data_IF_478611949853
#
_entry.id   IF_478611949853
#
_cell.length_a   1.000
_cell.length_b   1.000
_cell.length_c   1.000
_cell.angle_alpha   90.00
_cell.angle_beta   90.00
_cell.angle_gamma   90.00
#
_symmetry.space_group_name_H-M   'P 1'
#
loop_
_entity.id
_entity.type
_entity.pdbx_description
1 polymer ?
#
# COMPACT_ATOMS: atom_id res chain seq x y z
N UNK A 1 8.17 12.83 -19.98
CA UNK A 1 7.88 12.80 -18.80
C UNK A 1 9.60 13.13 -17.99
N UNK A 2 8.70 14.58 -17.30
CA UNK A 2 9.82 15.19 -16.18
C UNK A 2 9.98 14.49 -15.21
N UNK A 3 11.24 14.24 -14.76
CA UNK A 3 11.61 13.94 -13.49
C UNK A 3 12.16 15.19 -12.41
N UNK A 4 11.47 15.18 -11.56
CA UNK A 4 11.67 17.12 -10.49
C UNK A 4 13.01 16.21 -9.31
N UNK A 5 13.59 16.88 -8.81
CA UNK A 5 14.21 16.59 -7.91
C UNK A 5 14.63 18.11 -6.83
N UNK A 6 13.25 17.35 -6.07
CA UNK A 6 13.15 18.54 -4.86
C UNK A 6 14.03 18.45 -3.49
N UNK A 7 14.37 19.70 -3.01
CA UNK A 7 15.69 19.43 -1.98
C UNK A 7 14.34 18.85 -0.74
N UNK A 8 15.33 18.68 0.34
CA UNK A 8 14.31 17.64 1.46
C UNK A 8 15.35 18.27 2.67
N UNK A 9 14.65 18.10 3.72
CA UNK A 9 14.95 18.12 4.84
C UNK A 9 15.37 16.67 5.76
N UNK A 10 15.91 16.48 6.65
CA UNK A 10 15.20 15.31 7.59
C UNK A 10 14.71 15.85 8.49
N UNK A 11 13.51 14.08 8.55
CA UNK A 11 12.42 14.72 9.55
C UNK A 11 12.82 13.10 10.94
N UNK A 12 13.19 14.11 11.85
CA UNK A 12 13.82 13.06 13.15
C UNK A 12 12.94 12.17 13.99
N UNK A 13 11.13 12.08 13.48
CA UNK A 13 10.53 11.72 13.99
C UNK A 13 10.01 10.42 12.72
N UNK A 14 10.63 10.20 11.85
CA UNK A 14 10.24 9.47 10.48
C UNK A 14 10.73 7.69 10.87
N UNK A 15 11.80 7.31 11.86
CA UNK A 15 12.02 6.26 12.12
C UNK A 15 10.56 5.53 12.50
N UNK A 16 10.68 4.56 11.30
CA UNK A 16 9.38 3.39 12.01
C UNK A 16 10.46 1.98 12.74
N UNK A 17 9.02 1.36 13.14
CA UNK A 17 8.84 0.73 14.40
C UNK A 17 8.49 -0.75 13.72
N UNK A 18 8.40 -1.63 14.45
CA UNK A 18 7.86 -3.19 14.16
C UNK A 18 6.60 -2.88 13.30
N UNK A 19 6.10 -1.94 13.37
CA UNK A 19 4.79 -2.15 12.60
C UNK A 19 4.50 -1.36 11.78
N UNK A 20 5.90 -0.49 11.11
CA UNK A 20 5.95 0.67 10.56
C UNK A 20 5.83 1.97 11.38
N UNK A 21 5.77 2.66 10.61
CA UNK A 21 5.97 4.51 10.59
C UNK A 21 4.38 4.81 11.06
N UNK A 22 3.86 5.28 12.41
CA UNK A 22 2.53 5.84 13.21
C UNK A 22 2.58 7.25 13.37
N UNK A 23 2.19 8.23 13.04
CA UNK A 23 1.91 9.69 13.34
C UNK A 23 0.68 10.16 13.01
N UNK A 24 0.36 11.70 14.34
CA UNK A 24 -0.90 11.92 13.22
C UNK A 24 -0.78 12.28 11.58
N UNK A 25 -1.32 12.67 11.44
CA UNK A 25 -2.01 13.23 9.77
C UNK A 25 -1.47 14.44 10.28
N UNK A 26 -1.31 15.09 10.52
CA UNK A 26 -1.19 16.49 10.87
C UNK A 26 0.90 16.19 10.18
N UNK A 27 1.60 15.41 10.49
CA UNK A 27 3.02 15.27 10.56
C UNK A 27 3.00 14.31 8.86
N UNK A 28 2.16 13.52 8.21
CA UNK A 28 2.73 13.19 7.35
C UNK A 28 1.90 13.93 6.35
N UNK A 29 1.06 15.30 6.81
CA UNK A 29 0.53 16.54 5.47
C UNK A 29 1.88 17.19 4.96
N UNK A 30 2.62 17.43 6.13
CA UNK A 30 3.79 17.97 5.81
C UNK A 30 4.35 17.79 4.62
N UNK A 31 5.06 19.17 3.78
CA UNK A 31 5.44 18.56 2.67
C UNK A 31 7.02 17.79 2.55
N UNK A 32 6.45 17.16 2.18
CA UNK A 32 8.38 15.92 1.94
C UNK A 32 8.05 14.93 3.09
N UNK A 33 7.15 14.68 4.17
CA UNK A 33 7.53 13.60 4.52
C UNK A 33 6.87 12.02 4.15
N UNK A 34 6.17 12.19 3.52
CA UNK A 34 5.91 10.82 3.15
C UNK A 34 6.86 10.76 1.73
N UNK A 35 7.46 11.81 1.05
CA UNK A 35 8.14 11.34 -0.10
C UNK A 35 9.39 11.02 0.40
N UNK A 36 10.34 11.56 1.51
CA UNK A 36 11.22 11.21 2.21
C UNK A 36 11.22 9.97 2.50
N UNK A 37 10.20 9.44 3.12
CA UNK A 37 9.99 7.82 3.59
C UNK A 37 10.40 6.79 2.34
N UNK A 38 9.25 7.50 1.25
CA UNK A 38 9.19 6.64 0.30
C UNK A 38 10.74 6.47 -0.80
N UNK A 39 11.43 7.71 -0.66
CA UNK A 39 12.54 8.19 -1.29
C UNK A 39 13.99 6.83 -0.75
N UNK A 40 13.87 7.60 0.83
CA UNK A 40 14.85 6.78 1.49
C UNK A 40 14.53 4.85 1.08
N UNK A 41 13.55 4.16 1.44
CA UNK A 41 13.42 3.29 1.01
C UNK A 41 14.19 2.79 -0.52
N UNK A 42 13.45 3.42 -1.47
CA UNK A 42 13.92 3.09 -2.44
C UNK A 42 15.01 3.58 -3.34
N UNK A 43 16.06 4.39 -2.36
CA UNK A 43 17.25 4.50 -2.21
C UNK A 43 17.84 3.21 -1.67
N UNK A 44 17.65 2.59 -0.54
CA UNK A 44 17.85 1.66 0.18
C UNK A 44 17.79 0.34 -0.49
N UNK A 45 16.67 0.21 -1.78
CA UNK A 45 16.10 -1.05 -1.95
C UNK A 45 15.61 -0.27 -4.17
N UNK A 46 16.73 -0.20 -5.04
CA UNK A 46 16.15 0.64 -6.30
C UNK A 46 15.44 -0.69 -6.84
N UNK A 47 14.69 -0.29 -7.47
CA UNK A 47 14.03 -1.14 -8.44
C UNK A 47 14.73 -1.47 -9.56
N UNK A 48 14.53 -2.63 -10.12
CA UNK A 48 15.34 -2.92 -11.36
C UNK A 48 14.01 -3.13 -12.46
N UNK A 49 14.90 -2.89 -13.49
CA UNK A 49 13.70 -2.93 -15.06
C UNK A 49 12.64 -3.27 -15.19
N UNK A 50 12.31 -4.55 -14.53
CA UNK A 50 10.95 -5.07 -14.47
C UNK A 50 10.53 -5.06 -12.90
N UNK A 51 10.84 -4.45 -11.93
CA UNK A 51 10.09 -4.09 -10.92
C UNK A 51 8.80 -4.41 -10.65
N UNK A 52 8.12 -4.82 -10.30
CA UNK A 52 6.41 -4.17 -9.53
C UNK A 52 6.94 -3.76 -8.14
N UNK A 53 5.86 -2.85 -8.26
CA UNK A 53 5.57 -1.89 -6.53
C UNK A 53 4.15 -2.15 -6.53
N UNK A 54 3.93 -2.60 -5.23
CA UNK A 54 2.40 -3.12 -4.87
C UNK A 54 1.87 -1.50 -3.70
N UNK A 55 0.70 -0.77 -3.85
CA UNK A 55 0.64 0.14 -2.75
C UNK A 55 -0.73 0.00 -2.70
N UNK A 56 -0.96 0.25 -1.42
CA UNK A 56 -2.81 0.22 -1.30
C UNK A 56 -2.38 0.06 0.77
N UNK A 57 -3.70 0.53 0.71
CA UNK A 57 -4.09 0.97 2.45
C UNK A 57 -5.42 0.94 3.00
N UNK A 58 -5.61 1.15 3.64
CA UNK A 58 -7.04 0.73 4.95
C UNK A 58 -7.96 1.75 4.52
N UNK A 59 -7.78 2.41 3.70
CA UNK A 59 -9.04 3.34 3.63
C UNK A 59 -9.10 4.55 4.36
N UNK A 60 -8.29 4.75 5.36
CA UNK A 60 -8.33 5.90 6.50
C UNK A 60 -8.01 7.06 5.91
N UNK A 61 -8.73 8.50 5.75
CA UNK A 61 -8.41 9.85 5.84
C UNK A 61 -6.50 10.47 5.25
N UNK A 62 -6.43 10.94 4.24
CA UNK A 62 -5.49 11.15 3.40
C UNK A 62 -4.77 10.08 3.08
N UNK A 63 -5.65 8.98 2.54
CA UNK A 63 -4.94 7.52 1.80
C UNK A 63 -4.77 8.08 0.25
N UNK A 64 -5.71 8.98 -0.06
CA UNK A 64 -6.01 9.36 -1.75
C UNK A 64 -4.75 10.22 -2.08
N UNK A 65 -4.06 11.05 -1.40
CA UNK A 65 -3.19 12.09 -1.24
C UNK A 65 -1.70 11.11 -0.95
N UNK A 66 -1.85 10.38 -0.33
CA UNK A 66 -0.34 9.45 0.01
C UNK A 66 -0.21 8.42 -1.17
N UNK A 67 -1.31 7.60 -1.62
CA UNK A 67 -1.15 7.11 -2.40
C UNK A 67 -0.49 7.26 -4.06
N UNK A 68 -0.98 8.79 -4.17
CA UNK A 68 -0.30 9.50 -5.23
C UNK A 68 1.24 9.77 -5.47
N UNK A 69 1.26 10.32 -3.65
CA UNK A 69 3.25 10.83 -4.07
C UNK A 69 3.90 9.13 -3.59
N UNK A 70 3.29 8.35 -2.95
CA UNK A 70 4.13 6.81 -3.52
C UNK A 70 4.04 6.74 -4.75
N UNK A 71 2.90 6.99 -5.35
CA UNK A 71 3.46 6.39 -7.15
C UNK A 71 4.37 7.60 -7.52
N UNK A 72 3.91 8.75 -7.79
CA UNK A 72 4.96 9.60 -8.80
C UNK A 72 6.44 9.62 -7.88
N UNK A 73 6.67 9.28 -6.73
CA UNK A 73 8.14 9.03 -5.79
C UNK A 73 8.56 7.71 -6.59
N UNK A 74 7.72 6.62 -6.80
CA UNK A 74 8.12 5.07 -7.22
C UNK A 74 8.34 5.70 -8.89
N UNK A 75 7.93 6.59 -9.87
CA UNK A 75 8.03 6.76 -10.88
C UNK A 75 9.73 7.25 -11.24
N UNK A 76 9.72 8.37 -10.59
CA UNK A 76 10.92 8.74 -10.09
C UNK A 76 12.15 8.52 -9.68
N UNK A 77 12.38 7.45 -8.82
CA UNK A 77 12.96 6.30 -8.84
C UNK A 77 13.06 5.07 -9.80
N UNK A 78 12.23 5.29 -11.09
CA UNK A 78 12.90 4.17 -11.80
C UNK A 78 11.40 3.15 -11.80
N UNK A 79 10.76 2.95 -11.16
CA UNK A 79 9.57 1.89 -11.04
C UNK A 79 9.42 1.95 -12.48
N UNK A 80 8.16 0.59 -13.37
CA UNK A 80 7.73 0.76 -14.60
C UNK A 80 6.80 0.08 -14.57
N UNK A 81 6.28 -0.17 -13.48
CA UNK A 81 4.77 -0.98 -13.01
C UNK A 81 4.75 -0.52 -11.81
N UNK A 82 3.52 -0.58 -11.78
CA UNK A 82 2.53 -0.12 -10.12
C UNK A 82 1.35 -0.52 -10.38
N UNK A 83 0.93 -1.52 -8.98
CA UNK A 83 -0.33 -2.65 -8.72
C UNK A 83 -1.21 -1.60 -7.73
N UNK A 84 -1.90 -1.09 -7.61
CA UNK A 84 -3.09 -0.28 -6.92
C UNK A 84 -4.33 -0.57 -6.34
N UNK A 85 -4.51 -1.08 -5.41
CA UNK A 85 -6.08 -1.78 -5.47
C UNK A 85 -7.16 -0.42 -5.59
N UNK A 86 -8.17 -0.80 -6.34
CA UNK A 86 -9.41 0.27 -6.58
C UNK A 86 -9.43 1.39 -5.01
N UNK A 87 -9.66 2.44 -5.49
CA UNK A 87 -9.80 3.67 -4.55
C UNK A 87 -8.70 3.79 -3.38
N UNK A 88 -7.28 2.84 -4.41
CA UNK A 88 -6.20 3.27 -3.16
C UNK A 88 -6.47 1.94 -2.05
N UNK A 89 -7.63 0.92 -1.53
CA UNK A 89 -7.79 0.29 -1.15
C UNK A 89 -7.40 -1.36 -1.21
N UNK A 90 -6.59 -1.76 -0.13
CA UNK A 90 -5.58 -2.98 -0.47
C UNK A 90 -5.82 -3.31 1.48
N UNK A 91 -6.43 -4.48 1.90
CA UNK A 91 -5.58 -5.02 2.98
C UNK A 91 -4.18 -5.68 3.41
N UNK A 92 -3.25 -5.34 4.32
CA UNK A 92 -2.20 -6.04 4.62
C UNK A 92 -2.00 -7.33 4.28
N UNK A 93 -3.46 -8.55 4.28
CA UNK A 93 -3.42 -9.73 3.42
C UNK A 93 -3.36 -9.95 2.40
N UNK A 94 -3.78 -9.06 1.64
CA UNK A 94 -4.22 -8.89 0.03
C UNK A 94 -2.86 -8.47 -0.10
N UNK A 95 -2.52 -7.47 0.15
CA UNK A 95 -1.15 -6.52 -0.25
C UNK A 95 0.01 -7.86 -0.19
N UNK A 96 0.39 -8.45 0.91
CA UNK A 96 0.98 -9.87 0.69
C UNK A 96 0.47 -10.90 -0.13
N UNK A 97 -0.60 -10.88 -0.17
CA UNK A 97 -0.80 -12.11 -1.32
C UNK A 97 -0.32 -11.24 -2.78
N UNK A 98 -0.49 -10.69 -3.32
CA UNK A 98 -0.32 -9.58 -4.25
C UNK A 98 0.91 -9.85 -4.56
N UNK A 99 2.05 -9.63 -3.75
CA UNK A 99 3.86 -9.31 -3.45
C UNK A 99 3.76 -10.68 -4.05
N UNK A 100 3.37 -11.80 -3.53
CA UNK A 100 3.72 -13.40 -3.79
C UNK A 100 3.44 -14.01 -4.31
N UNK A 101 2.29 -13.53 -5.42
CA UNK A 101 1.88 -14.23 -6.24
C UNK A 101 2.61 -13.20 -8.24
N UNK A 102 2.45 -11.90 -7.72
CA UNK A 102 2.67 -11.23 -8.78
C UNK A 102 4.61 -11.03 -9.21
N UNK A 103 5.17 -11.52 -8.07
CA UNK A 103 6.71 -11.92 -7.84
C UNK A 103 7.10 -10.18 -7.45
N UNK A 104 6.44 -9.28 -7.08
CA UNK A 104 6.75 -7.89 -7.11
C UNK A 104 7.87 -7.85 -5.88
N UNK A 105 8.64 -6.76 -6.17
CA UNK A 105 9.97 -6.66 -5.38
C UNK A 105 9.70 -6.01 -3.92
N UNK A 106 8.17 -5.63 -3.97
CA UNK A 106 7.62 -5.17 -2.52
C UNK A 106 6.29 -4.32 -2.80
N UNK A 107 5.97 -3.92 -1.28
CA UNK A 107 4.39 -2.77 -1.43
C UNK A 107 4.58 -2.66 -0.24
N UNK A 108 4.24 -0.71 -0.60
CA UNK A 108 4.28 0.06 0.29
C UNK A 108 2.81 0.18 0.80
N UNK A 109 2.63 0.02 2.21
CA UNK A 109 1.14 -0.51 2.69
C UNK A 109 0.88 0.95 3.49
N UNK A 110 -0.43 1.86 3.39
CA UNK A 110 -1.02 2.95 3.92
C UNK A 110 -2.09 2.59 5.15
N UNK A 111 -1.43 2.56 6.14
CA UNK A 111 -2.49 2.36 7.20
C UNK A 111 -1.62 2.23 8.52
N UNK A 112 -2.22 2.52 9.57
CA UNK A 112 -1.60 2.44 11.23
C UNK A 112 -2.18 1.48 12.06
N UNK A 113 -2.53 0.19 11.42
CA UNK A 113 -3.25 -0.47 11.99
C UNK A 113 -4.86 -0.46 12.80
N UNK A 114 -4.53 -0.99 13.64
CA UNK A 114 -5.84 -0.40 14.58
C UNK A 114 -6.06 0.77 15.48
N UNK A 115 -4.97 1.90 14.84
CA UNK A 115 -5.17 3.16 15.44
C UNK A 115 -6.37 4.18 14.86
N UNK A 116 -6.97 4.84 15.66
CA UNK A 116 -7.91 5.67 14.86
C UNK A 116 -7.67 6.40 13.88
N UNK A 117 -8.36 6.48 12.58
CA UNK A 117 -8.08 7.16 11.37
C UNK A 117 -9.03 8.50 11.27
N UNK A 118 -8.70 9.74 10.71
CA UNK A 118 -9.52 10.71 10.76
C UNK A 118 -8.31 12.28 10.44
N UNK A 119 -8.65 12.98 10.22
CA UNK A 119 -8.15 14.55 9.91
C UNK A 119 -7.14 14.69 10.89
N UNK A 120 -7.42 14.55 12.44
CA UNK A 120 -7.32 15.16 13.65
C UNK A 120 -6.64 13.27 14.49
N UNK A 121 -6.47 12.30 14.25
CA UNK A 121 -5.88 11.43 14.08
C UNK A 121 -4.40 10.78 13.59
N UNK A 122 -4.39 9.27 13.39
CA UNK A 122 -3.36 8.84 12.91
C UNK A 122 -3.19 8.13 11.49
N UNK A 123 -2.35 8.30 11.17
CA UNK A 123 -2.19 7.63 9.72
C UNK A 123 -0.75 6.59 9.86
N UNK A 124 -0.55 6.01 8.77
CA UNK A 124 0.45 4.88 9.01
C UNK A 124 0.80 4.76 7.78
N UNK A 125 2.87 4.27 7.66
CA UNK A 125 3.50 3.54 6.37
C UNK A 125 3.82 2.43 6.22
N UNK A 126 3.81 1.45 6.18
CA UNK A 126 5.13 0.38 6.60
C UNK A 126 5.37 -0.08 4.78
N UNK A 127 6.39 -1.15 4.92
CA UNK A 127 6.84 -1.86 3.81
C UNK A 127 6.88 -3.44 4.13
N UNK A 128 6.18 -4.09 3.54
CA UNK A 128 6.46 -5.26 3.02
C UNK A 128 7.47 -5.59 1.87
N UNK A 129 8.36 -6.67 2.19
CA UNK A 129 9.81 -7.04 0.79
C UNK A 129 9.29 -8.22 0.19
N UNK A 130 9.75 -8.40 -0.76
CA UNK A 130 9.73 -9.28 -2.42
C UNK A 130 9.02 -10.83 -1.51
N UNK A 131 9.08 -11.12 -0.21
CA UNK A 131 8.19 -12.50 0.28
C UNK A 131 7.07 -11.82 0.62
N UNK A 132 6.43 -11.15 0.46
CA UNK A 132 5.29 -10.53 1.26
C UNK A 132 5.35 -10.35 2.81
N UNK A 133 6.24 -10.77 3.32
CA UNK A 133 6.20 -10.25 4.68
C UNK A 133 6.82 -8.84 5.25
N UNK A 134 6.25 -8.60 6.37
CA UNK A 134 6.85 -6.78 6.94
C UNK A 134 8.53 -7.02 6.84
N UNK A 135 8.76 -5.83 6.60
CA UNK A 135 10.44 -5.25 6.24
C UNK A 135 11.00 -5.67 7.77
N UNK A 136 11.93 -6.44 7.72
CA UNK A 136 12.99 -6.57 8.78
C UNK A 136 13.75 -5.52 9.86
N UNK A 137 14.13 -5.56 10.71
CA UNK A 137 14.78 -4.52 11.65
C UNK A 137 15.54 -3.83 11.02
N UNK A 138 16.55 -4.61 10.48
CA UNK A 138 18.16 -4.51 9.37
C UNK A 138 17.47 -3.55 8.71
N UNK A 139 16.55 -3.78 7.65
CA UNK A 139 15.83 -2.62 6.73
C UNK A 139 15.50 -1.42 7.18
N UNK A 140 14.47 -1.76 8.09
CA UNK A 140 13.78 -0.61 8.75
C UNK A 140 15.02 0.58 9.05
N UNK A 141 16.41 -0.44 9.69
CA UNK A 141 17.26 0.92 10.43
C UNK A 141 18.36 1.57 8.76
N UNK A 142 18.15 0.39 8.26
CA UNK A 142 19.31 1.11 7.06
C UNK A 142 18.03 2.18 6.14
N UNK A 143 16.99 2.07 5.80
CA UNK A 143 15.90 3.33 5.64
C UNK A 143 15.90 4.39 6.03
N UNK A 144 16.53 4.10 7.74
CA UNK A 144 16.39 5.59 8.42
C UNK A 144 17.89 6.04 8.54
N UNK A 145 19.07 5.74 8.45
CA UNK A 145 20.19 6.03 7.75
C UNK A 145 20.37 6.85 6.89
N UNK A 146 19.31 6.17 6.07
CA UNK A 146 19.38 6.84 4.79
C UNK A 146 18.73 8.51 4.60
N UNK A 147 17.51 8.24 5.72
CA UNK A 147 16.72 9.43 5.83
C UNK A 147 17.01 10.15 6.57
N UNK A 148 18.24 10.30 7.44
CA UNK A 148 19.16 10.80 8.10
C UNK A 148 20.05 12.18 7.06
N UNK A 149 20.72 11.13 6.60
CA UNK A 149 21.27 12.02 4.97
C UNK A 149 20.45 12.38 4.05
N UNK A 150 19.30 12.65 3.89
CA UNK A 150 18.55 12.63 2.39
C UNK A 150 18.35 14.24 2.57
N UNK A 151 19.30 14.85 1.43
CA UNK A 151 18.92 16.13 0.41
C UNK A 151 18.06 16.19 -0.62
N UNK A 152 17.78 15.56 -0.85
CA UNK A 152 16.61 15.17 -2.13
C UNK A 152 15.68 14.18 -2.37
N UNK A 153 14.67 14.41 -2.68
CA UNK A 153 14.01 13.22 -3.42
C UNK A 153 13.45 13.69 -4.62
N UNK A 154 13.09 12.17 -5.68
CA UNK A 154 12.77 12.44 -7.07
C UNK A 154 11.41 12.05 -7.13
N UNK A 155 10.99 12.99 -8.33
CA UNK A 155 9.42 13.14 -8.18
C UNK A 155 8.84 13.23 -9.56
N UNK A 156 8.38 12.39 -10.11
CA UNK A 156 7.39 12.33 -11.53
C UNK A 156 6.65 13.53 -11.45
N UNK A 157 7.07 14.40 -12.59
CA UNK A 157 6.08 15.81 -12.95
C UNK A 157 4.47 15.35 -13.70
N UNK A 158 3.44 14.07 -13.36
CA UNK A 158 2.99 13.44 -13.74
C UNK A 158 1.40 14.33 -13.07
N UNK A 159 0.49 14.60 -13.90
CA UNK A 159 -0.88 14.30 -13.03
C UNK A 159 -1.57 13.30 -11.67
N UNK A 160 -2.35 13.40 -11.52
CA UNK A 160 -2.68 12.35 -10.18
C UNK A 160 -3.59 11.47 -11.43
N UNK A 161 -3.31 10.20 -10.92
CA UNK A 161 -3.76 8.62 -11.80
C UNK A 161 -5.34 8.89 -10.73
N UNK A 162 -6.02 8.43 -11.70
CA UNK A 162 -7.43 7.74 -11.41
C UNK A 162 -7.43 6.65 -10.90
N UNK A 163 -7.66 6.62 -9.43
CA UNK A 163 -7.08 5.02 -8.97
C UNK A 163 -8.62 4.19 -8.85
N UNK A 164 -9.84 5.15 -9.26
CA UNK A 164 -11.13 4.83 -9.01
C UNK A 164 -11.85 3.94 -10.15
N UNK A 165 -10.99 3.49 -11.40
CA UNK A 165 -11.27 2.79 -12.40
C UNK A 165 -10.48 1.49 -12.66
N UNK A 166 -11.11 0.09 -11.99
CA UNK A 166 -10.50 -0.90 -12.56
C UNK A 166 -9.90 -0.84 -14.01
N UNK A 167 -8.60 -1.69 -13.95
CA UNK A 167 -7.93 -1.33 -15.59
C UNK A 167 -6.30 -1.35 -15.09
N UNK A 168 -5.80 -1.36 -16.79
CA UNK A 168 -4.54 -1.08 -16.88
C UNK A 168 -4.09 0.12 -17.76
N UNK A 169 -3.50 1.30 -16.91
CA UNK A 169 -3.24 2.57 -17.76
C UNK A 169 -2.11 2.57 -18.08
N UNK A 170 -1.42 3.51 -18.85
CA UNK A 170 0.13 3.97 -19.45
C UNK A 170 -0.23 5.26 -18.76
N UNK A 171 1.23 5.76 -17.99
CA UNK A 171 1.60 7.32 -17.58
C UNK A 171 2.71 7.72 -17.93
N UNK A 172 2.85 8.48 -18.44
CA UNK A 172 4.08 9.62 -18.94
C UNK A 172 4.59 8.06 -20.18
N UNK A 173 5.79 8.25 -19.56
CA UNK A 173 7.17 7.41 -20.47
C UNK A 173 7.04 6.16 -20.63
N UNK A 174 5.51 5.50 -20.94
CA UNK A 174 5.03 4.14 -21.07
C UNK A 174 5.07 2.93 -19.16
N UNK A 175 4.95 4.42 -18.46
CA UNK A 175 4.95 3.56 -16.96
C UNK A 175 3.33 2.87 -16.69
N UNK A 176 3.20 2.05 -16.82
CA UNK A 176 1.96 0.70 -16.37
C UNK A 176 1.11 0.99 -14.87
N UNK A 177 0.65 1.77 -14.87
CA UNK A 177 -0.67 1.77 -13.72
C UNK A 177 -1.32 0.41 -13.53
N UNK A 178 -1.35 -0.12 -12.48
CA UNK A 178 -2.79 -1.54 -12.84
C UNK A 178 -3.38 -0.91 -11.64
N UNK A 179 -4.66 -0.62 -11.82
CA UNK A 179 -6.27 -0.47 -10.61
C UNK A 179 -6.87 -1.65 -10.68
N UNK A 180 -6.56 -2.65 -9.67
CA UNK A 180 -7.01 -4.33 -9.51
C UNK A 180 -8.05 -3.84 -8.84
N UNK A 181 -9.00 -4.98 -8.62
CA UNK A 181 -9.92 -5.11 -7.39
C UNK A 181 -9.51 -5.48 -6.18
N UNK A 182 -9.38 -4.59 -5.29
CA UNK A 182 -9.07 -5.49 -3.99
C UNK A 182 -9.04 -6.74 -3.36
N UNK A 183 -10.07 -7.22 -3.82
CA UNK A 183 -10.73 -8.46 -3.13
C UNK A 183 -10.03 -9.87 -4.18
N UNK A 184 -9.98 -9.90 -5.48
CA UNK A 184 -10.21 -10.93 -6.26
C UNK A 184 -8.85 -11.61 -5.69
N UNK A 185 -7.46 -11.35 -6.32
CA UNK A 185 -6.28 -12.15 -6.05
C UNK A 185 -6.59 -12.99 -4.68
N UNK A 186 -6.70 -11.84 -3.43
CA UNK A 186 -6.77 -12.71 -2.22
C UNK A 186 -7.78 -13.93 -1.90
N UNK A 187 -9.17 -13.55 -2.89
CA UNK A 187 -10.13 -14.27 -2.82
C UNK A 187 -9.76 -16.02 -3.31
N UNK A 188 -9.28 -15.72 -4.39
CA UNK A 188 -8.47 -16.92 -5.38
C UNK A 188 -7.81 -17.38 -4.49
N UNK A 189 -6.95 -17.35 -3.61
CA UNK A 189 -6.10 -17.27 -2.63
C UNK A 189 -6.81 -18.35 -0.99
N UNK A 190 -7.82 -17.92 -0.79
CA UNK A 190 -8.87 -18.23 0.55
C UNK A 190 -9.34 -19.14 -0.74
N UNK A 191 -9.76 -19.56 -1.79
CA UNK A 191 -10.41 -20.83 -2.18
C UNK A 191 -9.59 -21.52 -2.77
N UNK A 192 -8.41 -21.71 -2.25
CA UNK A 192 -7.02 -22.50 -2.43
C UNK A 192 -6.59 -23.29 -1.11
N UNK A 193 -6.97 -22.75 -0.01
CA UNK A 193 -6.73 -22.87 1.45
C UNK A 193 -7.84 -23.12 2.02
N UNK A 194 -8.99 -22.92 2.19
CA UNK A 194 -10.44 -23.35 2.09
C UNK A 194 -11.41 -24.13 1.42
N UNK A 195 -12.29 -25.33 1.80
CA UNK A 195 -13.15 -26.08 1.12
C UNK A 195 -14.36 -24.85 0.78
N UNK A 196 -14.57 -24.03 0.06
CA UNK A 196 -15.72 -23.20 -0.07
C UNK A 196 -16.92 -24.07 -0.21
N UNK A 197 -17.08 -25.29 -0.79
CA UNK A 197 -18.55 -26.18 -0.79
C UNK A 197 -18.52 -26.73 0.65
N UNK A 198 -17.31 -27.11 1.69
CA UNK A 198 -18.17 -27.79 3.10
C UNK A 198 -18.55 -25.94 3.76
N UNK A 199 -18.31 -24.65 3.44
CA UNK A 199 -18.44 -23.73 4.51
C UNK A 199 -20.09 -23.40 4.16
N UNK A 200 -20.07 -23.33 2.50
CA UNK A 200 -21.50 -22.90 2.09
C UNK A 200 -22.48 -23.39 2.46
N UNK A 201 -22.59 -24.70 2.68
CA UNK A 201 -24.40 -25.23 3.66
C UNK A 201 -24.25 -25.07 4.86
N UNK A 202 -23.22 -24.12 5.37
CA UNK A 202 -23.32 -24.05 6.79
C UNK A 202 -24.30 -22.63 6.91
N UNK A 203 -24.02 -21.58 6.16
CA UNK A 203 -24.76 -20.29 5.82
C UNK A 203 -25.84 -20.35 5.19
N UNK A 204 -26.18 -21.87 4.54
CA UNK A 204 -27.88 -21.84 3.89
C UNK A 204 -28.56 -22.60 5.25
N UNK A 205 -27.97 -22.89 6.35
CA UNK A 205 -28.98 -23.18 7.69
C UNK A 205 -29.24 -22.28 8.02
N UNK A 206 -31.19 -22.78 8.40
CA UNK A 206 -32.05 -21.76 8.78
C UNK A 206 -31.59 -21.83 10.34
N UNK A 207 -31.04 -22.56 11.02
CA UNK A 207 -30.95 -22.33 12.62
C UNK A 207 -29.14 -21.50 12.49
N UNK A 208 -28.41 -21.34 11.61
CA UNK A 208 -27.31 -20.70 12.10
C UNK A 208 -27.26 -19.18 11.69
N UNK A 209 -26.64 -18.57 12.63
CA UNK A 209 -26.49 -17.39 12.94
C UNK A 209 -25.10 -16.49 12.67
N UNK A 210 -24.81 -15.92 12.23
CA UNK A 210 -23.00 -14.93 11.74
C UNK A 210 -23.62 -13.39 11.61
N UNK A 211 -22.09 -12.76 12.50
CA UNK A 211 -22.10 -11.25 12.49
C UNK A 211 -20.41 -11.15 12.44
N UNK A 212 -20.31 -10.14 11.38
CA UNK A 212 -19.46 -9.99 10.66
C UNK A 212 -19.31 -8.66 10.96
N UNK A 213 -18.30 -7.42 12.48
CA UNK A 213 -18.24 -6.39 12.34
C UNK A 213 -16.54 -6.28 11.88
N UNK A 214 -16.74 -5.25 10.62
CA UNK A 214 -15.47 -4.58 9.91
C UNK A 214 -14.99 -3.30 10.48
N UNK A 215 -15.83 -2.91 11.36
CA UNK A 215 -15.19 -1.81 12.21
C UNK A 215 -15.00 -0.57 11.16
N UNK A 216 -15.81 -0.45 10.24
CA UNK A 216 -15.67 0.53 9.75
C UNK A 216 -14.46 0.63 8.43
N UNK A 217 -13.39 -0.30 8.72
CA UNK A 217 -12.22 -0.90 7.82
C UNK A 217 -12.66 -1.59 6.59
N UNK A 218 -11.09 -1.76 6.21
CA UNK A 218 -10.90 -2.46 4.43
C UNK A 218 -11.40 -3.37 4.70
N UNK A 219 -11.68 -4.63 5.46
CA UNK A 219 -12.33 -5.73 5.21
C UNK A 219 -13.62 -5.40 4.96
N UNK A 220 -14.54 -4.46 5.45
CA UNK A 220 -15.48 -4.79 4.97
C UNK A 220 -15.98 -5.37 2.83
N UNK A 221 -14.94 -4.78 2.17
CA UNK A 221 -15.13 -5.08 1.01
C UNK A 221 -14.75 -6.76 0.58
N UNK A 222 -13.88 -7.19 1.16
CA UNK A 222 -13.50 -8.26 1.54
C UNK A 222 -14.67 -9.39 2.07
N UNK A 223 -15.15 -9.06 3.51
CA UNK A 223 -15.96 -9.17 3.99
C UNK A 223 -17.47 -9.52 3.50
N UNK A 224 -17.64 -9.02 2.57
CA UNK A 224 -18.92 -8.75 1.25
C UNK A 224 -18.72 -9.61 0.58
N UNK A 225 -17.44 -9.84 0.20
CA UNK A 225 -17.19 -10.66 -1.27
C UNK A 225 -17.29 -11.61 -0.64
N UNK A 226 -16.45 -12.46 0.53
CA UNK A 226 -16.52 -13.55 0.65
C UNK A 226 -17.93 -14.26 1.28
N UNK A 227 -18.85 -13.63 2.32
CA UNK A 227 -19.52 -14.02 3.08
C UNK A 227 -20.98 -13.85 2.31
N UNK A 228 -21.17 -12.99 1.30
CA UNK A 228 -22.35 -12.75 0.46
C UNK A 228 -21.93 -13.44 -0.56
N UNK A 229 -21.20 -12.74 -1.38
CA UNK A 229 -21.21 -13.51 -2.92
C UNK A 229 -20.96 -14.62 -3.31
N UNK A 230 -20.08 -15.21 -2.51
CA UNK A 230 -19.04 -16.84 -2.65
C UNK A 230 -19.78 -17.25 -1.96
#
# INVERSE_FOLDING_TARGET
>A
MNIKTVPTKHFPDSKAGTSGLRKPVKVFAQPGYVENFVQSLFTHIPPKPDSILVTGGDGRYYLDVAVQKVIKVAIGNGYRHIIIGQDGRLSTPAVSAIIRDRKALGGVILTASHNAGGPDKDFGMKYNYHTGAPAPESLIDKQYEIAEKLTEYKIADIPDVDISKLGTFTVGDGVKIEIIDSCELWLKLMKQVFDFSLIQPLFARKDFSFVFDALHGVTGRYAFRLFVDE
#
